data_IF_805831681765
#
_entry.id   IF_805831681765
#
_cell.length_a   1.000
_cell.length_b   1.000
_cell.length_c   1.000
_cell.angle_alpha   90.00
_cell.angle_beta   90.00
_cell.angle_gamma   90.00
#
_symmetry.space_group_name_H-M   'P 1'
#
loop_
_entity.id
_entity.type
_entity.pdbx_description
1 polymer ?
#
# COMPACT_ATOMS: atom_id res chain seq x y z
N UNK A 1 -22.87 -1.65 -12.90
CA UNK A 1 -22.39 -0.89 -12.05
C UNK A 1 -23.23 0.12 -11.58
N UNK A 2 -24.35 1.12 -12.68
CA UNK A 2 -24.92 1.93 -11.75
C UNK A 2 -26.53 2.00 -11.40
N UNK A 3 -26.30 0.76 -10.09
CA UNK A 3 -27.19 0.85 -9.53
C UNK A 3 -27.24 1.32 -8.35
N UNK A 4 -28.77 2.09 -7.72
CA UNK A 4 -28.96 2.77 -6.72
C UNK A 4 -28.14 2.38 -5.34
N UNK A 5 -29.27 0.91 -5.33
CA UNK A 5 -28.44 -0.02 -4.25
C UNK A 5 -26.85 -0.60 -3.83
N UNK A 6 -25.93 0.20 -3.28
CA UNK A 6 -24.51 -0.75 -3.61
C UNK A 6 -24.37 -1.61 -3.60
N UNK A 7 -25.29 -2.54 -2.65
CA UNK A 7 -25.08 -3.53 -2.34
C UNK A 7 -25.73 -4.89 -3.84
N UNK A 8 -26.58 -4.33 -4.83
CA UNK A 8 -26.67 -5.07 -6.07
C UNK A 8 -25.85 -4.56 -7.08
N UNK A 9 -25.25 -3.55 -6.94
CA UNK A 9 -23.57 -3.10 -7.80
C UNK A 9 -22.72 -4.27 -8.01
N UNK A 10 -22.40 -4.66 -9.18
CA UNK A 10 -21.69 -5.39 -10.03
C UNK A 10 -19.82 -5.27 -9.11
N UNK A 11 -19.58 -6.26 -9.09
CA UNK A 11 -18.37 -6.91 -8.57
C UNK A 11 -17.25 -6.89 -9.38
N UNK A 12 -16.17 -6.17 -8.93
CA UNK A 12 -15.04 -6.30 -9.64
C UNK A 12 -14.61 -7.40 -10.69
N UNK A 13 -14.52 -8.33 -9.96
CA UNK A 13 -14.35 -9.60 -10.69
C UNK A 13 -15.57 -10.00 -11.84
N UNK A 14 -16.83 -9.60 -11.40
CA UNK A 14 -17.55 -10.30 -12.10
C UNK A 14 -17.88 -9.18 -13.66
N UNK A 15 -17.41 -7.54 -13.54
CA UNK A 15 -17.37 -6.68 -14.49
C UNK A 15 -15.74 -7.23 -15.63
N UNK A 16 -15.10 -7.41 -14.83
CA UNK A 16 -13.84 -8.08 -15.66
C UNK A 16 -14.34 -9.33 -16.29
N UNK A 17 -15.01 -9.80 -15.99
CA UNK A 17 -15.64 -11.35 -17.17
C UNK A 17 -16.83 -10.73 -18.30
N UNK A 18 -16.85 -9.11 -18.01
CA UNK A 18 -18.29 -9.74 -18.98
C UNK A 18 -18.01 -9.17 -20.05
N UNK A 19 -19.01 -9.28 -20.87
CA UNK A 19 -18.60 -9.61 -22.59
C UNK A 19 -18.30 -8.51 -23.25
N UNK A 20 -18.12 -7.36 -23.18
CA UNK A 20 -17.41 -6.27 -23.42
C UNK A 20 -15.92 -6.13 -22.94
N UNK A 21 -15.45 -6.54 -22.57
CA UNK A 21 -14.38 -7.20 -22.04
C UNK A 21 -13.47 -8.23 -22.39
N UNK A 22 -14.38 -8.69 -23.03
CA UNK A 22 -13.69 -10.26 -23.40
C UNK A 22 -12.60 -10.57 -24.38
N UNK A 23 -12.60 -9.19 -25.03
CA UNK A 23 -10.86 -9.17 -25.95
C UNK A 23 -9.80 -9.35 -24.90
N UNK A 24 -10.34 -8.64 -24.12
CA UNK A 24 -8.62 -8.04 -23.31
C UNK A 24 -8.47 -8.74 -21.94
N UNK A 25 -9.97 -9.89 -21.57
CA UNK A 25 -9.71 -10.38 -20.16
C UNK A 25 -8.90 -12.00 -20.13
N UNK A 26 -7.60 -12.04 -19.40
CA UNK A 26 -7.19 -13.16 -19.48
C UNK A 26 -7.03 -13.68 -18.16
N UNK A 27 -7.63 -14.56 -17.63
CA UNK A 27 -7.09 -14.63 -16.03
C UNK A 27 -6.00 -15.15 -15.59
N UNK A 28 -4.64 -15.05 -16.54
CA UNK A 28 -3.63 -15.78 -16.12
C UNK A 28 -2.54 -13.98 -15.78
N UNK A 29 -3.05 -12.94 -16.06
CA UNK A 29 -2.30 -11.72 -16.22
C UNK A 29 -3.28 -11.08 -14.62
N UNK A 30 -4.00 -11.34 -14.03
CA UNK A 30 -4.57 -11.23 -12.72
C UNK A 30 -4.13 -11.88 -11.45
N UNK A 31 -3.71 -10.97 -11.17
CA UNK A 31 -2.56 -11.19 -9.61
C UNK A 31 -3.71 -9.85 -8.46
N UNK A 32 -3.70 -10.91 -7.30
CA UNK A 32 -5.05 -10.20 -6.76
C UNK A 32 -3.44 -9.78 -5.63
N UNK A 33 -3.48 -8.49 -5.19
CA UNK A 33 -2.29 -8.06 -4.23
C UNK A 33 -2.72 -8.44 -2.64
N UNK A 34 -1.75 -8.72 -2.31
CA UNK A 34 -1.85 -9.33 -0.39
C UNK A 34 -2.55 -8.35 0.29
N UNK A 35 -3.16 -8.78 1.05
CA UNK A 35 -3.94 -8.33 2.51
C UNK A 35 -2.92 -7.48 2.87
N UNK A 36 -3.15 -5.92 3.12
CA UNK A 36 -2.21 -5.00 2.92
C UNK A 36 -3.26 -4.07 3.92
N UNK A 37 -2.89 -3.14 5.29
CA UNK A 37 -3.19 -2.61 5.79
C UNK A 37 -3.14 -1.08 5.60
N UNK A 38 -4.10 -0.38 4.88
CA UNK A 38 -4.03 1.54 4.77
C UNK A 38 -3.77 1.95 5.76
N UNK A 39 -3.75 1.45 7.40
CA UNK A 39 -3.79 2.40 8.39
C UNK A 39 -2.15 3.04 8.37
N UNK A 40 -1.83 4.16 9.37
CA UNK A 40 -0.18 4.03 9.67
C UNK A 40 -0.17 3.68 10.85
N UNK A 41 1.17 3.41 10.88
CA UNK A 41 1.70 3.04 12.28
C UNK A 41 1.54 3.58 13.39
N UNK A 42 1.01 4.75 13.21
CA UNK A 42 0.56 5.65 14.31
C UNK A 42 -0.90 5.84 14.56
N UNK A 43 -1.67 5.32 16.05
CA UNK A 43 -2.63 5.97 15.95
C UNK A 43 -3.13 6.97 15.81
N UNK A 44 -4.63 7.30 14.97
CA UNK A 44 -4.92 8.36 14.69
C UNK A 44 -4.69 10.04 15.77
N UNK A 45 -5.07 10.02 17.10
CA UNK A 45 -4.65 10.50 17.92
C UNK A 45 -3.00 11.06 18.29
N UNK A 46 -2.08 10.35 17.87
CA UNK A 46 -0.86 10.64 17.50
C UNK A 46 -0.51 11.28 16.39
N UNK A 47 -1.32 11.15 15.49
CA UNK A 47 -1.06 11.19 13.96
C UNK A 47 -0.82 13.34 13.66
N UNK A 48 -0.03 13.75 14.52
CA UNK A 48 0.31 15.03 14.21
C UNK A 48 1.14 15.52 12.70
N UNK A 49 0.66 16.69 12.55
CA UNK A 49 1.12 16.93 10.78
C UNK A 49 2.87 17.09 11.37
N UNK A 50 3.57 17.06 12.16
CA UNK A 50 5.42 17.21 12.43
C UNK A 50 5.21 15.34 12.40
N UNK A 51 4.40 14.02 13.09
CA UNK A 51 4.57 12.84 13.22
C UNK A 51 4.60 13.09 11.59
N UNK A 52 3.52 13.32 10.50
CA UNK A 52 3.34 12.95 9.09
C UNK A 52 4.64 13.15 8.64
N UNK A 53 4.85 13.89 8.80
CA UNK A 53 6.22 14.87 8.03
C UNK A 53 7.31 13.82 8.02
N UNK A 54 7.69 13.33 9.64
CA UNK A 54 9.23 12.10 10.08
C UNK A 54 8.66 10.95 9.13
N UNK A 55 7.43 10.43 9.68
CA UNK A 55 7.16 9.05 8.69
C UNK A 55 6.95 9.17 7.17
N UNK A 56 6.88 10.15 6.11
CA UNK A 56 7.38 10.70 4.80
C UNK A 56 8.93 10.54 4.78
N UNK A 57 9.61 11.48 5.18
CA UNK A 57 10.66 12.01 5.49
C UNK A 57 11.21 10.01 5.30
N UNK A 58 11.47 9.22 6.48
CA UNK A 58 11.53 8.26 6.66
C UNK A 58 10.86 7.65 5.22
N UNK A 59 10.08 7.46 4.62
CA UNK A 59 9.81 6.73 3.72
C UNK A 59 10.62 6.65 2.62
N UNK A 60 11.07 8.28 2.40
CA UNK A 60 11.76 9.23 1.07
C UNK A 60 13.53 8.40 1.64
N UNK A 61 13.73 8.54 2.69
CA UNK A 61 15.37 8.20 2.47
C UNK A 61 15.29 6.43 2.22
N UNK A 62 14.01 5.91 2.06
CA UNK A 62 14.62 4.11 2.05
C UNK A 62 14.92 4.01 0.61
N UNK A 63 14.37 5.18 0.15
CA UNK A 63 14.00 5.57 -1.67
C UNK A 63 15.86 5.82 -2.00
N UNK A 64 15.85 7.09 -1.54
CA UNK A 64 16.94 8.08 -1.04
C UNK A 64 18.28 8.13 -0.58
N UNK A 65 18.82 7.17 -0.54
CA UNK A 65 19.66 6.69 0.27
C UNK A 65 20.73 8.44 0.64
N UNK A 66 20.81 8.99 1.97
CA UNK A 66 22.12 9.76 1.70
C UNK A 66 21.69 11.09 0.96
N UNK A 67 20.33 11.79 1.29
CA UNK A 67 19.81 12.96 0.32
C UNK A 67 19.09 13.58 1.48
N UNK A 68 18.67 13.43 2.46
CA UNK A 68 18.13 13.88 3.65
C UNK A 68 18.85 13.80 4.92
N UNK A 69 18.92 15.49 5.72
CA UNK A 69 19.75 14.72 6.89
C UNK A 69 18.66 14.68 7.82
N UNK A 70 18.78 13.32 8.29
CA UNK A 70 17.91 12.43 9.77
C UNK A 70 18.64 13.87 10.73
N UNK A 71 16.71 14.38 11.16
CA UNK A 71 16.76 14.54 12.96
C UNK A 71 16.21 13.82 13.30
N UNK A 72 16.66 12.54 13.90
CA UNK A 72 15.96 11.93 14.80
C UNK A 72 15.89 11.90 16.18
N UNK A 73 14.78 11.59 17.02
CA UNK A 73 14.40 10.97 18.33
C UNK A 73 14.41 9.86 17.77
N UNK A 74 14.92 8.42 18.53
CA UNK A 74 15.33 7.09 18.33
C UNK A 74 13.83 6.54 19.54
N UNK A 75 12.79 6.90 19.22
CA UNK A 75 11.63 6.07 19.83
C UNK A 75 11.57 4.25 19.45
N UNK A 76 11.66 3.99 20.73
CA UNK A 76 12.38 2.06 21.11
C UNK A 76 11.42 1.19 20.97
N UNK A 77 11.50 0.31 20.16
CA UNK A 77 11.55 -0.90 20.09
C UNK A 77 9.90 -1.58 19.48
N UNK A 78 10.17 -2.22 18.71
CA UNK A 78 9.06 -3.10 18.56
C UNK A 78 8.09 -3.11 17.11
N UNK A 79 8.21 -3.50 15.91
CA UNK A 79 7.38 -3.79 15.23
C UNK A 79 7.48 -2.79 13.69
N UNK A 80 6.47 -3.46 12.68
CA UNK A 80 7.96 -3.64 11.34
C UNK A 80 7.54 -2.08 10.55
N UNK A 81 8.19 -1.33 10.45
CA UNK A 81 8.34 -0.30 9.16
C UNK A 81 8.42 -0.85 7.90
N UNK A 82 7.41 -0.26 7.47
CA UNK A 82 6.81 -0.01 6.01
C UNK A 82 7.65 -0.52 4.86
N UNK A 83 9.01 -0.09 4.35
CA UNK A 83 9.70 -0.64 3.53
C UNK A 83 11.26 -1.27 4.31
N UNK A 84 11.04 -1.86 5.51
CA UNK A 84 12.37 -2.43 5.84
C UNK A 84 12.16 -4.19 5.50
N UNK A 85 11.52 -4.86 4.60
CA UNK A 85 11.47 -6.04 4.18
C UNK A 85 11.76 -5.64 2.88
N UNK A 86 13.18 -6.20 2.87
CA UNK A 86 14.03 -6.43 1.38
C UNK A 86 13.14 -7.40 0.67
N UNK A 87 12.62 -7.42 -0.24
CA UNK A 87 12.46 -8.33 -1.64
C UNK A 87 14.00 -8.74 -1.64
N UNK A 88 14.50 -9.85 -1.02
CA UNK A 88 15.22 -10.64 -1.57
C UNK A 88 15.07 -11.97 -2.38
N UNK A 89 14.20 -11.42 -3.47
CA UNK A 89 13.72 -12.98 -4.57
C UNK A 89 15.29 -13.45 -4.98
N UNK A 90 15.47 -14.41 -4.51
CA UNK A 90 17.29 -14.91 -4.66
C UNK A 90 15.83 -15.81 -6.32
N UNK A 91 17.07 -15.44 -7.41
CA UNK A 91 16.79 -16.60 -8.45
C UNK A 91 17.86 -16.78 -8.89
N UNK A 92 18.18 -17.82 -8.97
CA UNK A 92 19.46 -18.83 -9.45
C UNK A 92 19.68 -18.40 -10.94
#
# INVERSE_FOLDING_TARGET
MLLFNPAKRISIERALQHPYLATFYDPADITEAPAFDFGFDLPDDELSKEALIELLCEDIEAFHPGKIPRKMPTIGNNTSRFFGMGMTASAS
#
